data_IF_703805638112
#
_entry.id   IF_703805638112
#
_cell.length_a   1.000
_cell.length_b   1.000
_cell.length_c   1.000
_cell.angle_alpha   90.00
_cell.angle_beta   90.00
_cell.angle_gamma   90.00
#
_symmetry.space_group_name_H-M   'P 1'
#
loop_
_entity.id
_entity.type
_entity.pdbx_description
1 polymer ?
#
# COMPACT_ATOMS: atom_id res chain seq x y z
N UNK A 1 -0.27 23.36 19.96
CA UNK A 1 -0.74 22.28 19.04
C UNK A 1 -0.06 20.55 19.66
N UNK A 2 1.03 20.60 20.55
CA UNK A 2 0.48 19.19 21.40
C UNK A 2 -0.34 18.80 22.18
N UNK A 3 -1.03 19.75 22.74
CA UNK A 3 -2.16 19.51 23.65
C UNK A 3 -3.61 19.64 22.67
N UNK A 4 -3.75 20.24 21.71
CA UNK A 4 -4.64 19.91 20.69
C UNK A 4 -4.72 18.70 20.17
N UNK A 5 -3.75 18.44 20.12
CA UNK A 5 -3.83 16.56 19.16
C UNK A 5 -3.74 15.90 20.43
N UNK A 6 -3.40 15.78 21.35
CA UNK A 6 -3.71 14.77 22.52
C UNK A 6 -5.08 15.04 23.06
N UNK A 7 -6.01 16.12 23.08
CA UNK A 7 -7.52 16.19 23.35
C UNK A 7 -8.15 15.81 22.31
N UNK A 8 -7.48 15.43 20.83
CA UNK A 8 -8.27 15.33 19.59
C UNK A 8 -7.70 13.29 19.35
N UNK A 9 -6.63 13.39 20.10
CA UNK A 9 -6.59 11.58 20.21
C UNK A 9 -7.38 11.18 21.36
N UNK A 10 -7.30 12.09 22.79
CA UNK A 10 -8.23 11.57 23.63
C UNK A 10 -9.77 11.01 23.14
N UNK A 11 -10.11 11.76 22.58
CA UNK A 11 -11.63 11.99 21.74
C UNK A 11 -11.52 10.64 21.28
N UNK A 12 -10.71 10.60 20.07
CA UNK A 12 -10.80 9.39 19.09
C UNK A 12 -10.72 8.11 20.13
N UNK A 13 -9.88 7.94 21.04
CA UNK A 13 -9.86 7.08 21.68
C UNK A 13 -10.88 5.87 22.48
N UNK A 14 -11.89 7.16 22.99
CA UNK A 14 -12.98 6.96 23.24
C UNK A 14 -14.30 6.23 22.34
N UNK A 15 -13.72 7.04 21.10
CA UNK A 15 -14.78 6.20 20.01
C UNK A 15 -14.46 5.05 19.98
N UNK A 16 -12.94 4.75 19.44
CA UNK A 16 -11.73 3.50 19.33
C UNK A 16 -12.44 2.26 20.22
N UNK A 17 -12.55 2.79 21.66
CA UNK A 17 -13.19 2.20 22.81
C UNK A 17 -14.36 1.14 22.49
N UNK A 18 -15.67 1.88 21.84
CA UNK A 18 -16.69 1.21 21.71
C UNK A 18 -16.53 0.56 20.45
N UNK A 19 -15.36 0.99 19.40
CA UNK A 19 -15.77 0.15 17.99
C UNK A 19 -14.22 -0.91 17.82
N UNK A 20 -13.72 -0.79 18.87
CA UNK A 20 -12.13 -1.69 18.63
C UNK A 20 -12.11 -2.58 17.79
N UNK A 21 -12.86 -3.78 17.79
CA UNK A 21 -13.00 -5.14 16.97
C UNK A 21 -13.26 -4.56 15.47
N UNK A 22 -13.89 -3.54 15.41
CA UNK A 22 -14.30 -3.08 13.69
C UNK A 22 -13.41 -2.47 13.28
N UNK A 23 -12.52 -1.76 14.25
CA UNK A 23 -11.39 -1.12 13.89
C UNK A 23 -10.26 -2.03 13.46
N UNK A 24 -10.22 -3.00 14.14
CA UNK A 24 -9.08 -3.99 14.10
C UNK A 24 -9.20 -4.68 13.10
N UNK A 25 -10.53 -4.85 12.68
CA UNK A 25 -10.90 -5.62 11.06
C UNK A 25 -10.81 -4.60 10.23
N UNK A 26 -11.01 -3.47 10.19
CA UNK A 26 -10.15 -2.43 9.01
C UNK A 26 -9.12 -2.66 9.41
N UNK A 27 -7.95 -2.36 9.92
CA UNK A 27 -6.56 -2.10 9.92
C UNK A 27 -5.98 -3.20 8.93
N UNK A 28 -7.02 -4.44 9.68
CA UNK A 28 -6.22 -6.34 9.63
C UNK A 28 -6.74 -6.03 7.67
N UNK A 29 -7.68 -5.71 6.98
CA UNK A 29 -7.27 -5.56 5.71
C UNK A 29 -6.89 -4.27 5.06
N UNK A 30 -6.43 -2.77 5.60
CA UNK A 30 -6.13 -2.23 5.19
C UNK A 30 -4.51 -1.59 5.00
N UNK A 31 -3.38 -2.22 5.90
CA UNK A 31 -2.36 -2.04 6.24
C UNK A 31 -1.71 -3.36 5.80
N UNK A 32 -1.87 -4.44 5.35
CA UNK A 32 -1.26 -5.61 4.66
C UNK A 32 -1.24 -5.19 3.04
N UNK A 33 -2.17 -5.26 2.25
CA UNK A 33 -1.73 -4.81 0.83
C UNK A 33 -0.90 -3.39 0.43
N UNK A 34 -0.70 -2.89 1.47
CA UNK A 34 0.57 -1.96 1.37
C UNK A 34 2.16 -2.53 1.52
N UNK A 35 2.15 -3.22 2.39
CA UNK A 35 3.55 -4.04 2.59
C UNK A 35 3.38 -5.06 1.59
N UNK A 36 1.62 -5.74 0.81
CA UNK A 36 2.40 -6.39 -0.31
C UNK A 36 2.79 -5.64 -1.76
N UNK A 37 2.50 -5.01 -1.97
CA UNK A 37 2.70 -3.96 -2.74
C UNK A 37 3.84 -2.78 -2.81
N UNK A 38 4.51 -2.59 -1.72
CA UNK A 38 6.09 -2.45 -1.31
C UNK A 38 6.72 -3.02 -1.58
N UNK A 39 6.90 -4.47 -1.01
CA UNK A 39 7.72 -6.06 -1.36
C UNK A 39 7.32 -6.02 -2.82
N UNK A 40 6.45 -5.83 -3.66
CA UNK A 40 6.46 -6.31 -5.07
C UNK A 40 7.22 -4.71 -5.93
N UNK A 41 7.23 -4.19 -5.49
CA UNK A 41 7.54 -2.77 -6.08
C UNK A 41 9.50 -2.95 -6.08
N UNK A 42 9.94 -3.44 -4.56
CA UNK A 42 11.24 -3.58 -4.46
C UNK A 42 11.87 -5.01 -5.05
N UNK A 43 11.08 -6.01 -5.70
CA UNK A 43 11.61 -7.08 -6.28
C UNK A 43 11.45 -6.76 -7.87
N UNK A 44 10.35 -5.93 -8.31
CA UNK A 44 10.12 -5.55 -9.59
C UNK A 44 10.99 -4.64 -10.27
N UNK A 45 11.54 -3.76 -9.13
CA UNK A 45 12.38 -2.47 -9.26
C UNK A 45 14.06 -2.57 -8.79
N UNK A 46 14.36 -3.86 -8.37
CA UNK A 46 15.56 -3.61 -7.27
C UNK A 46 17.10 -3.33 -8.48
N UNK A 47 16.78 -3.20 -9.72
CA UNK A 47 17.81 -2.46 -10.10
C UNK A 47 18.01 -1.06 -9.63
N UNK A 48 16.99 -0.21 -9.83
CA UNK A 48 16.28 0.80 -9.42
C UNK A 48 16.74 1.47 -8.07
N UNK A 49 16.78 0.82 -7.18
CA UNK A 49 17.47 0.51 -5.66
C UNK A 49 18.89 0.20 -5.98
N UNK A 50 19.57 -0.13 -6.97
CA UNK A 50 21.52 -0.24 -6.74
C UNK A 50 22.06 0.97 -7.09
N UNK A 51 21.46 1.65 -7.87
CA UNK A 51 21.75 2.91 -7.72
C UNK A 51 21.37 4.39 -7.74
N UNK A 52 21.48 4.74 -6.50
CA UNK A 52 20.39 5.85 -5.89
C UNK A 52 20.74 7.18 -6.73
N UNK A 53 22.16 7.02 -6.99
CA UNK A 53 22.88 8.11 -7.68
C UNK A 53 21.80 8.83 -9.04
N UNK A 54 21.21 8.10 -9.82
CA UNK A 54 21.02 8.34 -10.98
C UNK A 54 19.11 7.99 -10.93
N UNK A 55 18.75 7.41 -9.99
CA UNK A 55 17.28 6.82 -9.81
C UNK A 55 16.41 8.20 -9.96
N UNK A 56 15.45 8.39 -10.83
CA UNK A 56 14.21 9.36 -11.13
C UNK A 56 13.21 8.48 -10.29
N UNK A 57 13.00 8.97 -9.06
CA UNK A 57 11.54 8.68 -8.42
C UNK A 57 10.59 9.59 -8.75
N UNK A 58 9.50 8.97 -8.99
CA UNK A 58 8.46 10.05 -9.00
C UNK A 58 7.56 10.02 -7.40
N UNK A 59 7.07 11.28 -7.62
CA UNK A 59 6.47 12.09 -6.41
C UNK A 59 5.83 11.07 -5.93
N UNK A 60 4.47 10.63 -7.29
CA UNK A 60 3.28 9.78 -6.97
C UNK A 60 3.39 8.42 -7.52
N UNK A 61 3.23 7.62 -7.30
CA UNK A 61 3.15 6.59 -8.03
C UNK A 61 1.71 5.97 -7.59
N UNK A 62 0.94 6.16 -8.61
CA UNK A 62 -1.07 5.63 -9.02
C UNK A 62 -0.52 4.37 -9.11
N UNK A 63 -0.02 4.24 -10.11
CA UNK A 63 -0.30 2.18 -9.84
C UNK A 63 0.33 1.50 -8.50
N UNK A 64 0.91 1.93 -7.85
CA UNK A 64 1.00 1.31 -6.48
C UNK A 64 -0.17 2.08 -5.43
N UNK A 65 -0.77 3.37 -5.88
CA UNK A 65 -2.22 3.34 -5.02
C UNK A 65 -3.53 3.08 -5.48
N UNK A 66 -3.17 2.53 -6.74
CA UNK A 66 -4.71 1.51 -7.44
C UNK A 66 -4.54 0.40 -6.92
N UNK A 67 -2.90 -0.44 -6.62
CA UNK A 67 -3.11 -1.79 -6.34
C UNK A 67 -3.42 -1.76 -4.51
N UNK A 68 -3.03 -0.59 -4.06
CA UNK A 68 -3.82 -1.13 -2.66
C UNK A 68 -4.94 -1.14 -2.54
N UNK A 69 -5.60 -0.25 -3.43
CA UNK A 69 -6.94 -0.46 -3.59
C UNK A 69 -7.66 -1.61 -3.75
N UNK A 70 -7.30 -2.33 -4.62
CA UNK A 70 -7.34 -3.28 -4.95
C UNK A 70 -7.05 -4.21 -4.33
N UNK A 71 -6.21 -4.19 -3.63
CA UNK A 71 -5.55 -5.24 -2.69
C UNK A 71 -6.67 -5.28 -1.39
N UNK A 72 -7.49 -3.84 -0.86
CA UNK A 72 -8.19 -3.92 -0.21
C UNK A 72 -9.36 -4.47 -0.81
N UNK A 73 -9.89 -4.29 -2.02
CA UNK A 73 -11.00 -4.87 -2.38
C UNK A 73 -10.75 -6.65 -2.55
N UNK A 74 -9.91 -6.74 -2.98
CA UNK A 74 -9.32 -8.49 -3.20
C UNK A 74 -9.33 -9.10 -1.43
N UNK A 75 -9.52 -8.73 -0.49
CA UNK A 75 -9.44 -8.73 0.86
C UNK A 75 -10.64 -8.94 1.53
N UNK A 76 -11.37 -8.24 0.64
CA UNK A 76 -13.22 -8.18 1.32
C UNK A 76 -14.20 -9.33 0.60
N UNK A 77 -13.67 -9.21 -0.55
CA UNK A 77 -14.53 -9.81 -1.18
C UNK A 77 -14.05 -11.48 -2.03
N UNK A 78 -12.91 -12.10 -1.42
CA UNK A 78 -12.40 -13.56 -1.67
C UNK A 78 -12.61 -13.61 -0.53
N UNK A 79 -13.12 -15.15 -0.14
CA UNK A 79 -12.91 -15.99 0.94
C UNK A 79 -11.82 -16.57 1.24
N UNK A 80 -11.57 -16.97 2.43
CA UNK A 80 -10.66 -17.48 3.32
C UNK A 80 -9.45 -15.53 3.87
N UNK A 81 -8.32 -16.08 3.97
CA UNK A 81 -7.92 -15.41 4.75
C UNK A 81 -7.21 -14.00 4.39
N UNK A 82 -8.43 -13.09 4.98
CA UNK A 82 -8.58 -11.10 4.33
C UNK A 82 -7.42 -10.56 4.10
N UNK A 83 -6.30 -10.77 5.35
CA UNK A 83 -5.00 -10.43 5.33
C UNK A 83 -3.64 -10.83 4.09
N UNK A 84 -4.74 -12.49 3.75
CA UNK A 84 -3.32 -13.00 2.86
C UNK A 84 -4.07 -12.63 0.99
N UNK A 85 -5.63 -12.24 0.89
CA UNK A 85 -6.12 -12.18 -0.19
C UNK A 85 -5.34 -10.92 -0.57
N UNK A 86 -5.49 -9.45 0.57
CA UNK A 86 -4.91 -8.22 0.40
C UNK A 86 -3.48 -8.40 0.09
N UNK A 87 -2.75 -8.95 0.41
CA UNK A 87 -1.19 -8.76 0.47
C UNK A 87 -1.24 -9.52 -1.11
N UNK A 88 -1.55 -10.35 -1.84
CA UNK A 88 -1.57 -11.12 -3.17
C UNK A 88 -2.25 -10.19 -3.84
N UNK A 89 -3.27 -9.72 -3.01
CA UNK A 89 -3.92 -8.87 -4.39
C UNK A 89 -3.55 -7.61 -4.91
N UNK A 90 -2.88 -7.36 -3.65
CA UNK A 90 -2.43 -5.54 -3.35
C UNK A 90 -0.69 -5.73 -4.72
N UNK A 91 0.11 -7.38 -4.53
CA UNK A 91 1.08 -7.63 -4.87
C UNK A 91 1.07 -7.79 -6.75
N UNK A 92 0.24 -8.55 -7.27
CA UNK A 92 -0.27 -8.89 -8.52
C UNK A 92 -0.69 -7.83 -8.91
N UNK A 93 -1.50 -6.94 -8.37
CA UNK A 93 -2.36 -6.09 -8.91
C UNK A 93 -1.44 -5.01 -9.74
N UNK A 94 -0.28 -4.63 -8.53
CA UNK A 94 1.17 -3.72 -8.59
C UNK A 94 2.21 -4.13 -10.18
N UNK A 95 2.20 -5.51 -10.00
CA UNK A 95 3.10 -5.82 -11.29
C UNK A 95 2.56 -5.86 -12.12
N UNK A 96 1.30 -6.19 -12.30
CA UNK A 96 0.67 -5.58 -13.24
C UNK A 96 0.59 -4.39 -13.85
N UNK A 97 0.15 -3.56 -13.18
CA UNK A 97 -0.38 -1.81 -13.05
C UNK A 97 1.19 -1.26 -13.19
N UNK A 98 1.97 -1.69 -13.05
CA UNK A 98 3.21 -0.93 -12.76
C UNK A 98 3.48 -0.42 -13.90
N UNK A 99 3.98 -1.74 -15.26
CA UNK A 99 4.38 -1.82 -16.11
C UNK A 99 3.89 -0.92 -17.54
N UNK A 100 2.33 -1.20 -16.84
CA UNK A 100 1.26 -0.67 -18.19
C UNK A 100 1.09 1.33 -17.38
N UNK A 101 1.61 1.64 -16.27
CA UNK A 101 1.04 2.91 -16.11
C UNK A 101 2.72 3.57 -16.26
N UNK A 102 3.58 3.03 -15.92
CA UNK A 102 5.01 3.51 -15.01
C UNK A 102 5.92 3.16 -16.21
N UNK A 103 5.89 3.70 -17.47
CA UNK A 103 6.18 3.02 -18.85
C UNK A 103 7.41 3.94 -18.96
N UNK A 104 7.47 5.26 -18.63
CA UNK A 104 8.16 6.13 -18.83
C UNK A 104 9.77 6.08 -17.81
N UNK A 105 9.23 5.66 -16.68
CA UNK A 105 9.79 6.03 -15.66
C UNK A 105 10.62 4.20 -15.73
N UNK A 106 10.26 3.32 -16.58
CA UNK A 106 11.13 2.00 -16.66
C UNK A 106 11.51 2.13 -18.10
N UNK A 107 11.20 3.10 -19.35
CA UNK A 107 12.17 3.54 -20.31
C UNK A 107 13.04 4.49 -19.90
N UNK A 108 13.56 5.00 -19.14
CA UNK A 108 14.44 5.84 -18.18
C UNK A 108 15.20 4.85 -17.88
N UNK A 109 15.22 3.79 -16.98
CA UNK A 109 16.17 2.76 -16.20
C UNK A 109 16.56 1.71 -17.42
N UNK A 110 16.30 1.34 -18.70
CA UNK A 110 16.74 0.68 -19.56
C UNK A 110 17.82 1.14 -20.64
N UNK A 111 17.91 2.24 -20.50
CA UNK A 111 18.64 3.19 -21.61
C UNK A 111 19.67 3.62 -20.86
#
# INVERSE_FOLDING_TARGET
MSIINGIIGTIFALWLYNNFVGWLTFLSLAIPPIGGVIIADFFANRKRYKDFANAEFQTVNWAGIIAVATGVAAGHFLPGVVPLNAVLGGAISYLVLNPLLNKKALKSQAA
#
